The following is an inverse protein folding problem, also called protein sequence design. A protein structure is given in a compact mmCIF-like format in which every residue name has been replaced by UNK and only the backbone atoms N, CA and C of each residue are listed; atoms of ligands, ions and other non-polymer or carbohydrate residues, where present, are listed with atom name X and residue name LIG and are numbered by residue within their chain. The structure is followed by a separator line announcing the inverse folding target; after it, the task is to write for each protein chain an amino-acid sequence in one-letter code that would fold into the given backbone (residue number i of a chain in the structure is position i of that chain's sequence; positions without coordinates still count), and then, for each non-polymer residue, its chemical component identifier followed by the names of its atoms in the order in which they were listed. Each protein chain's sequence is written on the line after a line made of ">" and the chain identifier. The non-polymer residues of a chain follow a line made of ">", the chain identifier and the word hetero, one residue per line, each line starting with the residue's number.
data_IF_027270242396
#
_entry.id   IF_027270242396
#
_cell.length_a   1.000
_cell.length_b   1.000
_cell.length_c   1.000
_cell.angle_alpha   90.00
_cell.angle_beta   90.00
_cell.angle_gamma   90.00
#
_symmetry.space_group_name_H-M   'P 1'
#
loop_
_entity.id
_entity.type
_entity.pdbx_description
1 polymer ?
#
# COMPACT_ATOMS: atom_id res chain seq x y z
N UNK A 1 24.60 -53.44 20.97
CA UNK A 1 25.61 -52.20 20.81
C UNK A 1 24.90 -51.53 19.60
N UNK A 2 23.65 -50.63 19.62
CA UNK A 2 22.67 -50.12 18.32
C UNK A 2 23.40 -48.54 18.65
N UNK A 3 24.15 -48.51 17.29
CA UNK A 3 24.69 -46.81 16.76
C UNK A 3 23.42 -46.03 16.52
N UNK A 4 23.26 -45.16 17.35
CA UNK A 4 21.71 -43.63 17.02
C UNK A 4 22.97 -43.14 15.76
N UNK A 5 22.55 -43.19 14.86
CA UNK A 5 22.73 -41.89 13.79
C UNK A 5 22.02 -40.62 13.97
N UNK A 6 23.01 -40.03 14.28
CA UNK A 6 22.61 -38.59 14.78
C UNK A 6 22.30 -37.83 13.75
N UNK A 7 21.12 -37.65 12.98
CA UNK A 7 20.58 -36.33 11.32
C UNK A 7 21.19 -35.78 12.02
N UNK A 8 22.31 -34.77 11.88
CA UNK A 8 22.41 -33.40 11.73
C UNK A 8 22.07 -32.69 10.45
N UNK A 9 20.67 -31.88 10.97
CA UNK A 9 19.92 -30.96 9.95
C UNK A 9 20.54 -29.98 9.91
N UNK A 10 21.63 -29.88 8.98
CA UNK A 10 22.47 -28.62 8.51
C UNK A 10 21.47 -27.99 7.92
N UNK A 11 20.88 -27.05 8.60
CA UNK A 11 20.27 -25.82 8.26
C UNK A 11 20.94 -25.17 7.52
N UNK A 12 21.28 -25.63 5.93
CA UNK A 12 22.09 -24.44 5.68
C UNK A 12 21.36 -23.05 5.39
N UNK A 13 21.79 -22.28 6.06
CA UNK A 13 21.64 -20.63 5.82
C UNK A 13 21.89 -20.00 4.83
N UNK A 14 20.65 -20.11 3.69
CA UNK A 14 20.93 -19.45 2.94
C UNK A 14 21.70 -17.98 2.67
N UNK A 15 22.58 -17.99 2.35
CA UNK A 15 23.67 -16.48 2.39
C UNK A 15 22.74 -15.88 1.62
N UNK A 16 21.90 -15.26 2.15
CA UNK A 16 20.86 -14.16 1.61
C UNK A 16 22.10 -12.77 0.85
N UNK A 17 22.59 -13.45 -0.16
CA UNK A 17 23.45 -11.94 -0.54
C UNK A 17 22.87 -11.07 -0.79
N UNK A 18 23.10 -9.85 0.23
CA UNK A 18 22.88 -8.87 0.59
C UNK A 18 23.13 -8.09 -0.20
N UNK A 19 22.17 -8.01 -2.18
CA UNK A 19 22.59 -7.37 -2.56
C UNK A 19 22.27 -5.88 -2.33
N UNK A 20 22.91 -5.10 -2.82
CA UNK A 20 23.05 -3.91 -2.31
C UNK A 20 23.81 -2.77 -3.38
N UNK A 21 23.74 -1.69 -3.34
CA UNK A 21 23.65 -0.23 -4.01
C UNK A 21 22.99 -0.87 -5.83
N UNK A 22 23.60 -0.32 -6.60
CA UNK A 22 23.67 -0.36 -8.23
C UNK A 22 23.84 -1.51 -8.68
N UNK A 23 22.74 -1.51 -9.65
CA UNK A 23 22.51 -2.97 -10.50
C UNK A 23 22.77 -2.83 -11.65
N UNK A 24 23.62 -2.89 -12.70
CA UNK A 24 24.16 -3.06 -13.82
C UNK A 24 23.04 -3.19 -15.23
N UNK A 25 22.50 -4.62 -14.80
CA UNK A 25 21.91 -5.58 -15.51
C UNK A 25 20.71 -5.23 -15.24
N UNK A 26 19.54 -4.63 -14.42
CA UNK A 26 18.31 -4.73 -14.07
C UNK A 26 18.59 -3.26 -14.38
N UNK A 27 19.14 -2.14 -14.66
CA UNK A 27 19.42 -0.62 -15.05
C UNK A 27 19.28 -1.08 -16.44
N UNK A 28 20.37 -1.68 -17.22
CA UNK A 28 20.16 -2.24 -18.68
C UNK A 28 18.68 -2.74 -19.03
N UNK A 29 18.03 -4.02 -18.45
CA UNK A 29 16.70 -3.81 -19.01
C UNK A 29 15.89 -3.36 -18.61
N UNK A 30 15.93 -2.35 -17.43
CA UNK A 30 14.75 -0.76 -17.55
C UNK A 30 14.65 -0.38 -18.01
N UNK A 31 16.64 0.22 -19.07
CA UNK A 31 16.41 1.13 -20.19
C UNK A 31 15.76 0.33 -21.84
N UNK A 32 15.81 -1.04 -21.75
CA UNK A 32 15.39 -1.69 -22.81
C UNK A 32 13.66 -1.53 -22.81
N UNK A 33 13.36 -1.75 -21.45
CA UNK A 33 11.82 -1.43 -21.43
C UNK A 33 11.42 0.02 -21.74
N UNK A 34 11.86 0.54 -21.51
CA UNK A 34 11.66 1.78 -21.72
C UNK A 34 12.12 2.61 -23.27
N UNK A 35 12.72 2.21 -23.94
CA UNK A 35 13.55 2.10 -25.42
C UNK A 35 12.36 1.37 -25.88
N UNK A 36 11.32 0.36 -25.48
CA UNK A 36 10.76 -0.22 -26.19
C UNK A 36 9.25 0.65 -26.37
N UNK A 37 8.80 1.47 -25.02
CA UNK A 37 7.76 1.91 -24.78
C UNK A 37 8.00 3.61 -25.25
N UNK A 38 8.96 4.05 -26.63
CA UNK A 38 9.42 4.95 -26.67
C UNK A 38 10.13 6.46 -26.01
N UNK A 39 9.77 5.97 -24.49
CA UNK A 39 10.55 7.05 -23.43
C UNK A 39 12.01 6.94 -23.86
N UNK A 40 12.78 6.96 -24.50
CA UNK A 40 14.53 7.42 -24.72
C UNK A 40 14.91 8.44 -23.81
N UNK A 41 14.46 9.19 -23.84
CA UNK A 41 14.67 10.39 -22.56
C UNK A 41 15.21 10.15 -20.97
N UNK A 42 13.41 9.28 -20.56
CA UNK A 42 13.93 8.63 -19.32
C UNK A 42 14.83 7.28 -19.32
N UNK A 43 15.20 6.56 -20.51
CA UNK A 43 15.91 5.27 -20.22
C UNK A 43 16.92 5.96 -20.34
N UNK A 44 17.88 6.73 -21.03
CA UNK A 44 19.19 7.35 -20.56
C UNK A 44 19.41 8.36 -19.18
N UNK A 45 18.68 8.15 -18.52
CA UNK A 45 18.60 9.13 -17.18
C UNK A 45 18.39 7.56 -16.20
N UNK A 46 17.20 6.50 -16.42
CA UNK A 46 16.75 5.88 -15.41
C UNK A 46 18.41 5.14 -14.60
N UNK A 47 18.45 4.80 -13.11
CA UNK A 47 18.93 4.09 -12.36
C UNK A 47 18.38 3.38 -11.21
N UNK A 48 19.02 2.35 -11.84
CA UNK A 48 18.52 0.99 -10.44
C UNK A 48 19.50 0.70 -9.65
N UNK A 49 18.72 0.01 -8.02
CA UNK A 49 19.93 -0.75 -7.46
C UNK A 49 18.37 -1.02 -6.33
N UNK A 50 19.54 -2.28 -5.87
CA UNK A 50 18.68 -2.78 -4.30
C UNK A 50 19.09 -1.63 -2.88
N UNK A 51 18.29 -1.68 -2.08
CA UNK A 51 18.06 -0.67 -0.83
C UNK A 51 17.42 -1.74 0.32
N UNK A 52 18.70 -2.43 1.18
CA UNK A 52 18.53 -2.93 2.11
C UNK A 52 17.82 -2.37 3.33
N UNK A 53 17.51 -0.92 2.89
CA UNK A 53 16.78 -0.23 4.36
C UNK A 53 15.11 -0.40 4.18
N UNK A 54 14.84 -0.82 2.41
CA UNK A 54 13.38 -1.49 2.25
C UNK A 54 12.82 -2.43 3.30
N UNK A 55 12.04 -2.27 4.50
CA UNK A 55 11.16 -2.92 5.09
C UNK A 55 10.47 -3.76 4.74
N UNK A 56 9.13 -2.97 4.16
CA UNK A 56 7.88 -4.28 3.95
C UNK A 56 7.42 -3.56 2.13
N UNK A 57 7.96 -2.32 1.77
CA UNK A 57 8.34 -2.15 0.34
C UNK A 57 8.44 -2.98 -0.66
N UNK A 58 7.97 -3.52 -1.63
CA UNK A 58 8.96 -4.50 -2.90
C UNK A 58 9.89 -3.34 -3.46
N UNK A 59 9.66 -2.50 -3.89
CA UNK A 59 10.20 -1.26 -5.05
C UNK A 59 9.89 -0.03 -3.98
N UNK A 60 10.46 1.15 -5.15
CA UNK A 60 10.32 2.53 -4.52
C UNK A 60 11.08 2.99 -5.80
N UNK A 61 10.06 4.08 -6.12
CA UNK A 61 10.32 5.11 -6.91
C UNK A 61 11.03 6.47 -6.76
N UNK A 62 11.32 6.64 -7.32
CA UNK A 62 12.14 8.08 -6.99
C UNK A 62 12.01 9.08 -8.24
N UNK A 63 10.99 10.00 -8.72
CA UNK A 63 10.49 10.84 -9.77
C UNK A 63 12.05 12.00 -10.19
N UNK A 64 12.53 12.18 -8.71
CA UNK A 64 13.14 13.60 -9.22
C UNK A 64 14.69 12.83 -9.19
N UNK A 65 14.89 11.74 -8.79
CA UNK A 65 16.51 11.06 -9.00
C UNK A 65 16.31 10.04 -10.12
N UNK A 66 15.13 9.95 -10.97
CA UNK A 66 14.99 8.85 -11.99
C UNK A 66 15.85 7.47 -11.23
N UNK A 67 15.96 7.40 -9.89
CA UNK A 67 16.33 6.15 -9.09
C UNK A 67 14.61 4.97 -8.87
N UNK A 68 15.06 3.89 -8.99
CA UNK A 68 14.70 2.41 -8.77
C UNK A 68 15.45 1.82 -7.64
N UNK A 69 14.70 1.41 -6.20
CA UNK A 69 15.35 1.12 -5.26
C UNK A 69 14.15 -0.25 -5.24
N UNK A 70 15.30 -1.39 -5.50
CA UNK A 70 14.24 -2.25 -4.98
C UNK A 70 14.77 -3.44 -3.38
N UNK A 71 14.08 -3.77 -3.39
CA UNK A 71 14.49 -4.76 -1.91
C UNK A 71 15.01 -6.00 -1.87
N UNK A 72 16.41 -5.95 -1.65
CA UNK A 72 17.23 -7.01 -1.64
C UNK A 72 16.16 -9.10 -1.33
N UNK A 73 14.96 -8.68 -0.43
CA UNK A 73 14.70 -9.87 -0.17
C UNK A 73 13.74 -10.62 -1.29
N UNK A 74 13.63 -9.44 -2.59
CA UNK A 74 12.82 -10.15 -3.51
C UNK A 74 13.95 -11.65 -4.76
N UNK A 75 14.92 -11.21 -4.33
CA UNK A 75 16.00 -12.59 -4.28
C UNK A 75 15.39 -14.02 -4.02
N UNK A 76 14.62 -13.59 -2.69
CA UNK A 76 14.11 -14.86 -2.22
C UNK A 76 12.43 -15.42 -3.28
N UNK A 77 12.45 -14.33 -3.94
CA UNK A 77 11.15 -14.69 -4.94
C UNK A 77 10.68 -14.98 -6.29
N UNK A 78 12.36 -14.87 -6.94
CA UNK A 78 12.90 -15.62 -7.71
C UNK A 78 12.52 -13.70 -9.11
N UNK A 79 13.41 -14.27 -10.12
CA UNK A 79 13.14 -13.26 -11.12
C UNK A 79 12.01 -12.63 -12.15
N UNK A 80 11.44 -13.24 -11.91
CA UNK A 80 9.85 -13.07 -12.03
C UNK A 80 9.53 -12.09 -11.42
N UNK A 81 9.72 -11.90 -9.84
CA UNK A 81 9.46 -11.23 -9.23
C UNK A 81 9.81 -9.90 -8.90
N UNK A 82 11.20 -9.99 -9.36
CA UNK A 82 11.77 -9.10 -9.79
C UNK A 82 11.85 -8.18 -10.87
N UNK A 83 11.54 -8.63 -11.76
CA UNK A 83 10.72 -7.96 -13.00
C UNK A 83 9.34 -7.46 -12.78
N UNK A 84 8.39 -8.30 -12.22
CA UNK A 84 7.18 -7.56 -12.17
C UNK A 84 7.31 -5.94 -11.05
N UNK A 85 8.24 -6.47 -9.79
CA UNK A 85 8.75 -5.28 -9.45
C UNK A 85 9.40 -4.25 -10.06
N UNK A 86 10.06 -4.40 -11.12
CA UNK A 86 10.83 -3.69 -11.87
C UNK A 86 9.84 -2.39 -12.40
N UNK A 87 8.85 -3.35 -13.10
CA UNK A 87 8.01 -2.78 -14.34
C UNK A 87 7.03 -2.09 -13.24
N UNK A 88 6.76 -1.88 -12.28
CA UNK A 88 5.48 -1.43 -11.44
C UNK A 88 6.34 -0.19 -10.86
N UNK A 89 7.34 -0.34 -10.76
CA UNK A 89 8.15 1.03 -10.35
C UNK A 89 8.68 2.00 -11.38
N UNK A 90 9.33 1.05 -12.60
CA UNK A 90 9.25 2.09 -13.82
C UNK A 90 8.23 2.66 -14.31
N UNK A 91 6.75 2.22 -13.75
CA UNK A 91 5.21 2.51 -14.75
C UNK A 91 5.17 3.91 -13.99
N UNK A 92 5.42 4.03 -12.67
CA UNK A 92 5.47 5.45 -11.56
C UNK A 92 6.49 6.20 -12.29
N UNK A 93 7.61 5.77 -12.76
CA UNK A 93 8.67 7.05 -13.23
C UNK A 93 8.32 7.18 -14.79
N UNK A 94 7.63 6.59 -15.37
CA UNK A 94 7.12 6.85 -16.78
C UNK A 94 6.07 7.73 -16.86
N UNK A 95 4.98 7.41 -15.84
CA UNK A 95 3.52 8.38 -15.31
C UNK A 95 4.02 9.73 -15.22
N UNK A 96 4.99 9.58 -14.40
CA UNK A 96 5.69 10.94 -13.47
C UNK A 96 6.02 11.66 -14.78
N UNK A 97 6.99 10.98 -15.80
CA UNK A 97 8.08 11.64 -16.43
C UNK A 97 6.96 12.37 -17.80
N UNK A 98 5.68 11.60 -18.49
CA UNK A 98 4.38 11.78 -19.05
C UNK A 98 4.28 12.87 -18.59
N UNK A 99 3.79 12.79 -17.33
CA UNK A 99 3.25 14.23 -16.95
C UNK A 99 3.77 15.27 -16.53
N UNK A 100 4.83 15.44 -16.16
CA UNK A 100 5.31 16.37 -16.20
C UNK A 100 5.64 16.98 -14.87
N UNK A 101 5.88 18.18 -14.73
CA UNK A 101 5.33 19.13 -13.49
C UNK A 101 4.55 18.98 -12.91
N UNK A 102 3.15 18.31 -13.63
CA UNK A 102 2.05 18.07 -12.43
C UNK A 102 1.92 16.97 -11.38
N UNK A 103 1.16 17.05 -10.79
CA UNK A 103 1.14 15.80 -9.70
C UNK A 103 -0.31 15.14 -10.07
N UNK A 104 0.67 13.87 -10.26
CA UNK A 104 -0.34 12.94 -10.52
C UNK A 104 -0.24 12.01 -9.63
N UNK A 105 -1.61 11.21 -9.37
CA UNK A 105 -1.82 10.44 -7.93
C UNK A 105 -1.27 9.20 -8.03
N UNK A 106 -0.88 8.75 -7.46
CA UNK A 106 -0.02 7.11 -7.19
C UNK A 106 -1.37 6.27 -7.52
N UNK A 107 -0.68 5.22 -8.51
CA UNK A 107 -1.81 4.36 -9.08
C UNK A 107 -3.08 4.47 -9.79
N UNK A 108 -3.02 5.92 -10.14
CA UNK A 108 -4.21 6.74 -10.91
C UNK A 108 -4.10 6.08 -12.36
N UNK A 109 -4.89 6.81 -13.15
CA UNK A 109 -4.85 6.70 -14.71
C UNK A 109 -3.63 6.88 -15.43
N UNK A 110 -3.15 7.51 -15.04
CA UNK A 110 -1.58 7.67 -15.72
C UNK A 110 -0.62 7.00 -15.70
N UNK A 111 -0.79 6.00 -14.35
CA UNK A 111 0.09 4.82 -13.56
C UNK A 111 -0.21 3.66 -14.30
N UNK A 112 -1.79 3.97 -14.58
CA UNK A 112 -2.51 2.03 -15.13
C UNK A 112 -1.73 2.17 -16.52
N UNK A 113 -2.41 3.44 -17.69
CA UNK A 113 -1.75 3.57 -18.87
C UNK A 113 -0.23 2.94 -18.98
N UNK A 114 0.45 3.00 -18.27
CA UNK A 114 2.20 3.00 -17.88
C UNK A 114 2.22 1.61 -17.76
N UNK A 115 1.45 0.63 -16.84
CA UNK A 115 1.65 -0.19 -16.96
C UNK A 115 0.92 -1.22 -18.28
N UNK A 116 -0.07 -0.73 -18.55
CA UNK A 116 -0.64 -1.11 -19.92
C UNK A 116 1.14 -1.53 -21.06
N UNK A 117 1.33 -0.30 -21.21
CA UNK A 117 2.27 0.17 -21.83
C UNK A 117 3.54 -0.95 -21.55
N UNK A 118 3.39 -1.27 -20.53
CA UNK A 118 5.23 -1.54 -19.58
C UNK A 118 4.62 -3.63 -19.96
N UNK A 119 3.56 -3.78 -20.39
CA UNK A 119 3.11 -5.13 -19.94
C UNK A 119 2.37 -5.57 -18.89
N UNK A 120 2.17 -4.86 -17.97
CA UNK A 120 1.65 -5.26 -16.98
C UNK A 120 0.44 -4.44 -16.22
N UNK A 121 -0.68 -4.62 -17.51
CA UNK A 121 -2.07 -4.31 -17.50
C UNK A 121 -2.82 -4.16 -16.27
N UNK A 122 -2.70 -5.98 -16.11
CA UNK A 122 -3.81 -6.29 -14.74
C UNK A 122 -3.00 -6.38 -13.51
N UNK A 123 -2.15 -5.66 -13.42
CA UNK A 123 -1.40 -5.40 -11.70
C UNK A 123 -2.20 -4.62 -10.81
N UNK A 124 -1.80 -5.18 -9.59
CA UNK A 124 -2.71 -4.81 -8.67
C UNK A 124 -1.35 -3.81 -8.10
N UNK A 125 -2.40 -2.53 -7.10
CA UNK A 125 -1.80 -1.38 -6.84
C UNK A 125 -0.47 -2.23 -5.53
N UNK A 126 -0.74 -3.15 -4.87
CA UNK A 126 0.65 -3.91 -3.77
C UNK A 126 0.35 -5.19 -4.43
N UNK A 127 1.47 -5.28 -3.68
CA UNK A 127 2.29 -7.03 -3.97
C UNK A 127 1.77 -7.48 -2.71
N UNK A 128 1.34 -9.38 -2.91
CA UNK A 128 1.10 -10.03 -1.89
C UNK A 128 2.09 -11.10 -1.14
N UNK A 129 3.89 -10.17 -1.33
CA UNK A 129 4.21 -11.04 -0.85
C UNK A 129 5.16 -10.89 0.19
N UNK A 130 5.10 -12.01 1.31
CA UNK A 130 5.08 -11.80 3.08
C UNK A 130 6.44 -11.44 3.23
N UNK A 131 6.78 -10.37 2.79
CA UNK A 131 8.03 -9.53 3.56
C UNK A 131 7.38 -9.68 5.43
N UNK A 132 8.68 -9.67 6.27
CA UNK A 132 8.26 -9.72 7.60
C UNK A 132 7.83 -8.41 7.75
N UNK A 133 6.87 -8.27 8.52
CA UNK A 133 6.04 -6.86 8.71
C UNK A 133 6.90 -6.42 10.41
N UNK A 134 7.49 -5.89 10.50
CA UNK A 134 8.28 -4.88 10.92
C UNK A 134 7.32 -4.95 12.07
N UNK A 135 7.19 -5.44 13.36
CA UNK A 135 6.24 -5.46 14.21
C UNK A 135 7.03 -3.85 15.21
N UNK A 136 6.43 -2.95 14.91
CA UNK A 136 6.64 -1.79 16.12
C UNK A 136 5.65 -1.47 16.48
N UNK A 137 6.51 -1.66 18.37
CA UNK A 137 5.76 -1.37 19.31
C UNK A 137 4.71 -0.54 19.15
N UNK A 138 3.60 -0.49 20.00
CA UNK A 138 2.56 0.54 19.58
C UNK A 138 2.82 0.86 20.73
N UNK A 139 3.43 2.19 20.99
CA UNK A 139 3.38 3.11 22.28
C UNK A 139 2.72 3.78 22.65
N UNK A 140 1.83 4.13 22.18
CA UNK A 140 0.83 5.45 22.15
C UNK A 140 -0.43 4.93 22.31
N UNK A 141 -1.36 4.58 22.89
CA UNK A 141 -2.90 3.88 23.13
C UNK A 141 -3.66 5.53 23.16
N UNK A 142 -4.62 5.69 21.87
CA UNK A 142 -5.65 6.80 22.03
C UNK A 142 -6.81 6.29 22.18
N UNK A 143 -7.83 6.96 23.06
CA UNK A 143 -9.16 6.20 23.04
C UNK A 143 -10.32 7.66 22.52
N UNK A 144 -11.30 6.94 22.57
CA UNK A 144 -12.64 7.99 21.47
C UNK A 144 -13.49 8.09 22.72
N UNK A 145 -13.65 9.41 23.52
CA UNK A 145 -14.67 9.61 24.59
C UNK A 145 -15.51 8.97 23.95
N UNK A 146 -16.31 9.01 22.76
CA UNK A 146 -17.46 8.54 22.77
C UNK A 146 -18.14 7.08 22.88
N UNK A 147 -17.37 6.87 21.60
CA UNK A 147 -17.27 4.93 21.71
C UNK A 147 -16.34 3.97 22.15
N UNK A 148 -15.28 4.68 23.02
CA UNK A 148 -14.54 3.71 23.62
C UNK A 148 -13.32 3.37 22.96
N UNK A 149 -13.50 3.21 21.38
CA UNK A 149 -12.76 2.33 20.61
C UNK A 149 -11.41 3.07 20.93
N UNK A 150 -10.12 2.06 20.68
CA UNK A 150 -8.77 2.38 20.92
C UNK A 150 -8.19 2.43 19.55
N UNK A 151 -7.19 3.22 19.30
CA UNK A 151 -6.57 3.21 18.48
C UNK A 151 -4.64 3.46 18.51
N UNK A 152 -4.26 2.35 18.76
CA UNK A 152 -2.86 2.04 18.79
C UNK A 152 -2.03 2.71 17.71
N UNK A 153 -0.89 3.33 18.32
CA UNK A 153 -0.44 4.30 17.49
C UNK A 153 1.35 3.83 17.98
N UNK A 154 2.52 3.79 16.71
CA UNK A 154 3.66 3.83 16.66
C UNK A 154 4.66 5.06 17.45
N UNK A 155 3.87 6.15 16.90
CA UNK A 155 4.21 7.72 16.63
C UNK A 155 2.97 8.62 17.42
N UNK A 156 3.42 9.31 18.60
CA UNK A 156 2.69 10.42 18.86
C UNK A 156 1.85 10.95 18.02
N UNK A 157 0.86 11.05 17.98
CA UNK A 157 -0.32 12.06 17.20
C UNK A 157 -0.13 13.63 17.66
N UNK A 158 0.45 14.44 16.73
CA UNK A 158 0.63 15.74 16.57
C UNK A 158 -0.34 16.65 16.13
N UNK A 159 -1.93 16.06 15.55
CA UNK A 159 -2.35 17.06 14.87
C UNK A 159 -3.54 16.57 15.49
N UNK A 160 -4.78 17.41 16.03
CA UNK A 160 -6.24 16.74 16.20
C UNK A 160 -6.75 15.86 15.04
N UNK A 161 -6.81 14.66 15.78
CA UNK A 161 -7.90 13.31 14.93
C UNK A 161 -8.97 12.98 15.85
N UNK A 162 -9.84 13.29 15.38
CA UNK A 162 -11.15 12.38 15.76
C UNK A 162 -11.63 11.00 14.96
N UNK A 163 -12.11 10.65 16.04
CA UNK A 163 -13.01 9.28 15.54
C UNK A 163 -13.88 9.03 14.55
N UNK A 164 -13.37 8.55 13.28
CA UNK A 164 -14.49 8.97 11.97
C UNK A 164 -15.53 7.90 12.14
N UNK A 165 -15.83 6.96 13.22
CA UNK A 165 -16.88 6.49 12.79
C UNK A 165 -17.87 7.12 13.49
N UNK A 166 -17.51 8.36 14.72
CA UNK A 166 -18.38 8.87 15.74
C UNK A 166 -18.88 9.93 14.41
N UNK A 167 -17.82 10.28 14.03
CA UNK A 167 -17.94 11.94 13.44
C UNK A 167 -19.05 11.66 12.07
N UNK A 168 -18.48 10.24 11.33
CA UNK A 168 -19.60 9.99 9.97
C UNK A 168 -21.50 10.06 11.04
N UNK A 169 -21.41 9.32 12.39
CA UNK A 169 -22.43 8.76 13.06
C UNK A 169 -23.94 10.27 13.41
N UNK A 170 -22.62 11.03 13.66
CA UNK A 170 -22.87 12.37 14.27
C UNK A 170 -22.84 14.00 13.61
N UNK A 171 -21.91 14.14 12.59
CA UNK A 171 -21.72 14.94 12.18
C UNK A 171 -20.78 14.80 10.45
N UNK A 172 -21.95 13.94 10.20
CA UNK A 172 -21.66 14.32 8.56
C UNK A 172 -20.17 13.10 8.30
N UNK A 173 -18.80 13.14 8.94
CA UNK A 173 -17.94 12.65 8.50
C UNK A 173 -16.97 13.73 8.75
N UNK A 174 -17.19 14.86 8.77
CA UNK A 174 -16.28 15.96 9.37
C UNK A 174 -15.55 15.95 10.68
N UNK A 175 -14.68 16.62 10.90
CA UNK A 175 -13.91 16.64 12.24
C UNK A 175 -14.78 17.57 13.36
N UNK A 176 -15.23 16.74 14.48
CA UNK A 176 -15.71 17.00 15.53
C UNK A 176 -15.07 16.98 17.15
N UNK A 177 -14.84 18.00 17.27
CA UNK A 177 -14.06 17.95 18.72
C UNK A 177 -14.53 17.28 19.79
N UNK A 178 -16.14 16.97 20.35
CA UNK A 178 -16.19 15.67 21.03
C UNK A 178 -15.60 14.44 20.70
N UNK A 179 -15.30 14.08 19.94
CA UNK A 179 -14.65 12.86 19.06
C UNK A 179 -13.29 12.85 19.06
N UNK A 180 -12.42 13.88 19.68
CA UNK A 180 -11.05 13.94 19.60
C UNK A 180 -10.61 12.52 20.53
N UNK A 181 -9.42 12.06 19.50
CA UNK A 181 -8.72 10.57 20.30
C UNK A 181 -8.11 11.45 21.58
N UNK A 182 -8.19 10.86 22.53
CA UNK A 182 -7.69 11.17 23.85
C UNK A 182 -6.38 10.18 24.09
N UNK A 183 -5.12 10.36 24.37
CA UNK A 183 -4.01 9.83 24.89
C UNK A 183 -4.74 9.16 26.29
N UNK A 184 -4.92 7.98 26.20
CA UNK A 184 -4.84 6.85 27.59
C UNK A 184 -3.14 6.49 28.21
N UNK A 185 -2.47 5.97 27.00
CA UNK A 185 -1.72 5.59 28.03
C UNK A 185 -0.55 5.63 27.17
N UNK A 186 1.35 5.93 27.75
CA UNK A 186 2.62 6.03 27.43
C UNK A 186 3.09 4.40 27.93
N UNK A 187 2.69 3.23 27.05
CA UNK A 187 3.46 1.64 27.19
C UNK A 187 4.77 1.71 27.10
N UNK A 188 5.71 1.21 27.75
CA UNK A 188 6.72 0.10 27.27
C UNK A 188 6.07 -0.91 26.96
N UNK A 189 6.12 -1.89 25.85
CA UNK A 189 6.01 -2.91 24.85
C UNK A 189 5.34 -4.24 25.84
N UNK A 190 4.07 -3.59 26.82
CA UNK A 190 3.74 -5.29 27.49
C UNK A 190 2.58 -4.37 27.90
N UNK A 191 2.05 -3.57 28.34
CA UNK A 191 0.83 -2.87 29.26
C UNK A 191 -0.01 -3.05 27.71
N UNK A 192 -1.42 -4.14 28.14
CA UNK A 192 -2.76 -3.83 27.36
C UNK A 192 -3.63 -3.22 27.73
N UNK A 193 -4.27 -2.14 27.35
CA UNK A 193 -5.90 -1.93 28.06
C UNK A 193 -6.54 -2.95 28.13
N UNK A 194 -7.13 -2.96 29.49
CA UNK A 194 -8.27 -3.62 29.96
C UNK A 194 -9.01 -3.78 28.73
N UNK A 195 -9.43 -5.26 28.35
CA UNK A 195 -10.76 -5.11 27.34
C UNK A 195 -12.32 -4.51 27.92
N UNK A 196 -12.64 -3.42 27.62
CA UNK A 196 -13.98 -3.23 27.87
C UNK A 196 -14.78 -4.44 27.85
N UNK A 197 -15.89 -5.18 28.38
CA UNK A 197 -16.89 -5.66 28.14
C UNK A 197 -17.14 -5.44 26.69
N UNK A 198 -17.14 -6.23 25.58
CA UNK A 198 -18.28 -5.78 24.52
C UNK A 198 -19.99 -5.51 24.72
N UNK A 199 -20.94 -4.78 24.50
CA UNK A 199 -21.67 -4.36 25.01
C UNK A 199 -22.29 -5.22 23.46
N UNK A 200 -23.40 -5.96 23.33
CA UNK A 200 -23.90 -6.49 22.50
C UNK A 200 -24.27 -5.67 21.49
N UNK A 201 -24.64 -5.73 20.44
CA UNK A 201 -25.24 -4.80 19.70
C UNK A 201 -26.67 -4.82 19.32
N UNK A 202 -27.48 -3.65 19.70
CA UNK A 202 -28.76 -4.03 19.34
C UNK A 202 -28.68 -4.71 18.23
N UNK A 203 -29.44 -5.32 18.09
CA UNK A 203 -30.33 -6.32 16.93
C UNK A 203 -31.20 -5.63 16.90
N UNK A 204 -31.76 -4.72 15.67
CA UNK A 204 -32.79 -4.24 15.25
C UNK A 204 -32.55 -3.09 14.65
N UNK A 205 -32.67 -3.61 12.97
CA UNK A 205 -32.14 -3.10 11.67
C UNK A 205 -33.98 -3.47 10.95
N UNK A 206 -34.97 -2.50 11.74
CA UNK A 206 -36.04 -2.95 10.98
C UNK A 206 -36.10 -2.30 9.20
N UNK A 207 -35.91 -3.34 8.32
CA UNK A 207 -36.05 -3.19 6.95
C UNK A 207 -36.85 -2.09 6.27
N UNK A 208 -36.68 -1.08 6.27
CA UNK A 208 -37.89 -0.11 5.33
C UNK A 208 -38.18 -0.84 4.01
N UNK A 209 -39.58 -1.06 3.49
CA UNK A 209 -39.91 -1.32 2.18
C UNK A 209 -39.24 -0.31 1.20
N UNK A 210 -39.00 -0.54 -0.02
CA UNK A 210 -38.01 0.31 -0.94
C UNK A 210 -39.52 0.59 -1.54
N UNK A 211 -39.90 1.84 -1.90
CA UNK A 211 -41.19 2.06 -2.64
C UNK A 211 -41.02 1.82 -4.32
N UNK A 212 -41.60 1.41 -4.85
CA UNK A 212 -41.62 1.12 -6.76
C UNK A 212 -41.29 2.55 -7.11
N UNK A 213 -40.20 2.65 -8.38
CA UNK A 213 -40.30 3.69 -9.05
C UNK A 213 -41.39 3.47 -10.11
N UNK A 214 -42.15 4.36 -9.95
CA UNK A 214 -42.85 4.91 -11.64
C UNK A 214 -42.29 5.06 -12.51
N UNK A 215 -42.18 4.52 -13.45
CA UNK A 215 -41.94 4.80 -14.70
C UNK A 215 -42.32 5.46 -15.67
N UNK A 216 -42.12 7.20 -15.68
CA UNK A 216 -42.92 7.95 -16.68
C UNK A 216 -42.14 7.65 -17.93
N UNK A 217 -43.10 7.53 -18.83
CA UNK A 217 -43.21 7.13 -20.20
C UNK A 217 -43.37 8.59 -20.89
N UNK A 218 -42.04 9.54 -21.51
CA UNK A 218 -42.10 10.40 -22.57
C UNK A 218 -43.06 10.21 -23.53
N UNK A 219 -43.71 10.81 -24.68
CA UNK A 219 -44.59 10.81 -25.48
C UNK A 219 -43.80 11.14 -26.56
N UNK A 220 -43.71 10.40 -27.69
CA UNK A 220 -43.11 10.72 -28.80
C UNK A 220 -43.78 12.11 -29.50
N UNK A 221 -43.10 12.87 -30.16
CA UNK A 221 -42.92 14.14 -30.97
C UNK A 221 -43.25 13.42 -32.02
N UNK A 222 -44.23 13.33 -32.86
CA UNK A 222 -44.61 13.52 -34.09
C UNK A 222 -44.14 14.67 -34.97
N UNK A 223 -43.20 15.30 -35.51
CA UNK A 223 -43.47 16.04 -37.06
C UNK A 223 -43.67 16.11 -37.82
N UNK A 224 -44.61 16.35 -38.47
CA UNK A 224 -45.35 16.71 -39.83
C UNK A 224 -44.46 17.80 -40.49
N UNK A 225 -44.08 18.30 -41.66
CA UNK A 225 -43.23 19.03 -42.38
C UNK A 225 -42.40 18.69 -42.88
#
# INVERSE_FOLDING_TARGET
>A
MQLRKQLEFVFERSTIHQRTGRDGDLELKAREILYAVGAKRLAGLVRVGWNPRLKTAAGRADSRAKLISLNPRLSDYGEVEIDLTLRHELAHLLAQFRGGRRRILPHGPEWRSACRDLGIGDEVRCHNLPFPISERARRFFYKCPNCAREFPRVRRIKRAIACLACCRAHNGGEFDARFRLRLCEVGTARARCPRAPQRDAPTNAKRRPRSPRLSLLSPRAISLG
#
